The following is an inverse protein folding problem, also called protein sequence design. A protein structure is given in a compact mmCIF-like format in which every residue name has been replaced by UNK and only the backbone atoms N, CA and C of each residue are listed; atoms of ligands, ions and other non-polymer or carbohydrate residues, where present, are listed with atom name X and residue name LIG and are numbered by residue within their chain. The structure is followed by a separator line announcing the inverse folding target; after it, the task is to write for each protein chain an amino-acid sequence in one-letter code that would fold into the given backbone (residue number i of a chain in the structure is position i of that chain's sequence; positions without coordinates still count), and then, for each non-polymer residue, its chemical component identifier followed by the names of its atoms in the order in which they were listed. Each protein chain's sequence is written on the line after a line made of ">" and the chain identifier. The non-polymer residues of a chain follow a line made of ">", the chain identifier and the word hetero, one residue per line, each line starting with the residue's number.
data_IF_373197721965
#
_entry.id   IF_373197721965
#
_cell.length_a   1.000
_cell.length_b   1.000
_cell.length_c   1.000
_cell.angle_alpha   90.00
_cell.angle_beta   90.00
_cell.angle_gamma   90.00
#
_symmetry.space_group_name_H-M   'P 1'
#
loop_
_entity.id
_entity.type
_entity.pdbx_description
1 polymer ?
#
# COMPACT_ATOMS: atom_id res chain seq x y z
N UNK A 1 -24.74 4.73 -25.92
CA UNK A 1 -25.71 4.66 -25.09
C UNK A 1 -25.45 4.74 -23.55
N UNK A 2 -24.66 3.80 -23.09
CA UNK A 2 -24.18 3.67 -21.57
C UNK A 2 -23.43 4.62 -21.07
N UNK A 3 -22.92 5.44 -21.92
CA UNK A 3 -22.24 6.72 -21.13
C UNK A 3 -23.07 8.07 -20.82
N UNK A 4 -24.34 8.26 -21.58
CA UNK A 4 -25.65 8.71 -21.22
C UNK A 4 -26.29 8.70 -20.04
N UNK A 5 -26.27 7.96 -20.09
CA UNK A 5 -27.28 6.87 -18.77
C UNK A 5 -26.21 7.31 -17.40
N UNK A 6 -25.37 7.52 -17.41
CA UNK A 6 -24.02 7.73 -16.17
C UNK A 6 -24.16 9.19 -15.70
N UNK A 7 -24.04 10.36 -16.88
CA UNK A 7 -24.27 11.28 -17.16
C UNK A 7 -25.63 11.93 -16.12
N UNK A 8 -26.78 11.48 -16.33
CA UNK A 8 -27.98 11.86 -16.22
C UNK A 8 -28.18 11.43 -14.81
N UNK A 9 -27.68 10.21 -14.49
CA UNK A 9 -27.43 9.60 -12.58
C UNK A 9 -27.28 10.88 -12.27
N UNK A 10 -26.19 11.01 -11.97
CA UNK A 10 -25.34 12.01 -11.27
C UNK A 10 -26.09 13.45 -11.11
N UNK A 11 -26.92 14.10 -11.69
CA UNK A 11 -27.73 15.20 -11.73
C UNK A 11 -28.81 15.31 -10.96
N UNK A 12 -29.50 14.05 -10.73
CA UNK A 12 -30.56 13.59 -9.63
C UNK A 12 -30.14 14.40 -8.35
N UNK A 13 -31.27 14.81 -7.35
CA UNK A 13 -31.28 15.28 -6.32
C UNK A 13 -31.53 14.51 -5.51
N UNK A 14 -30.59 13.62 -4.69
CA UNK A 14 -30.84 12.33 -3.80
C UNK A 14 -30.65 10.90 -4.11
N UNK A 15 -30.12 11.06 -5.49
CA UNK A 15 -29.46 9.49 -5.81
C UNK A 15 -28.19 9.54 -5.58
N UNK A 16 -27.23 10.61 -5.43
CA UNK A 16 -26.07 10.77 -5.30
C UNK A 16 -25.44 10.02 -3.60
N UNK A 17 -26.43 10.56 -2.78
CA UNK A 17 -26.48 9.92 -1.55
C UNK A 17 -26.62 8.56 -1.07
N UNK A 18 -27.80 8.13 -1.84
CA UNK A 18 -28.23 6.71 -1.96
C UNK A 18 -27.10 5.84 -2.42
N UNK A 19 -26.31 6.43 -3.46
CA UNK A 19 -25.35 5.67 -4.34
C UNK A 19 -23.94 5.13 -2.96
N UNK A 20 -23.94 6.44 -2.52
CA UNK A 20 -22.93 7.21 -1.49
C UNK A 20 -22.91 5.59 -0.27
N UNK A 21 -23.88 5.96 0.20
CA UNK A 21 -24.75 5.23 1.39
C UNK A 21 -24.79 3.16 0.47
N UNK A 22 -25.16 3.00 -0.16
CA UNK A 22 -24.89 1.75 -1.11
C UNK A 22 -23.30 1.28 -1.13
N UNK A 23 -22.70 1.85 -1.50
CA UNK A 23 -20.83 1.81 -1.15
C UNK A 23 -20.75 1.53 -0.02
N UNK A 24 -21.29 2.45 1.18
CA UNK A 24 -20.74 2.46 2.96
C UNK A 24 -21.56 1.07 3.10
N UNK A 25 -22.01 0.67 2.53
CA UNK A 25 -22.64 -0.65 3.03
C UNK A 25 -22.02 -1.62 2.71
N UNK A 26 -20.82 -2.14 1.73
CA UNK A 26 -20.03 -2.72 1.53
C UNK A 26 -18.95 -3.32 2.00
N UNK A 27 -18.13 -3.03 2.95
CA UNK A 27 -16.94 -2.64 3.56
C UNK A 27 -17.50 -3.75 4.71
N UNK A 28 -16.81 -4.96 4.22
CA UNK A 28 -16.77 -6.84 5.19
C UNK A 28 -15.50 -6.52 5.99
N UNK A 29 -14.87 -6.48 5.01
CA UNK A 29 -13.20 -6.61 5.78
C UNK A 29 -12.16 -5.93 4.59
N UNK A 30 -11.45 -6.04 5.23
CA UNK A 30 -9.88 -5.19 4.74
C UNK A 30 -9.56 -6.68 3.19
N UNK A 31 -9.22 -7.43 3.32
CA UNK A 31 -9.23 -8.84 2.27
C UNK A 31 -10.06 -8.88 1.03
N UNK A 32 -11.39 -8.32 1.82
CA UNK A 32 -12.80 -8.50 0.66
C UNK A 32 -12.66 -7.55 0.13
N UNK A 33 -12.24 -6.31 0.62
CA UNK A 33 -12.43 -4.66 -0.02
C UNK A 33 -11.37 -4.62 -0.98
N UNK A 34 -10.32 -5.22 -0.61
CA UNK A 34 -9.02 -4.95 -2.10
C UNK A 34 -9.51 -5.66 -2.96
N UNK A 35 -9.58 -7.32 -2.69
CA UNK A 35 -10.12 -7.97 -4.10
C UNK A 35 -11.70 -7.74 -4.47
N UNK A 36 -12.53 -7.24 -4.19
CA UNK A 36 -13.57 -6.96 -4.73
C UNK A 36 -13.20 -5.70 -5.66
N UNK A 37 -12.23 -4.65 -4.94
CA UNK A 37 -11.74 -3.38 -5.58
C UNK A 37 -11.09 -3.82 -7.19
N UNK A 38 -10.22 -4.56 -6.99
CA UNK A 38 -9.53 -5.23 -8.27
C UNK A 38 -10.07 -6.00 -9.26
N UNK A 39 -11.00 -7.06 -8.58
CA UNK A 39 -11.86 -7.78 -9.32
C UNK A 39 -13.38 -6.68 -10.27
N UNK A 40 -13.71 -5.54 -9.75
CA UNK A 40 -14.24 -4.65 -9.96
C UNK A 40 -14.23 -3.99 -11.21
N UNK A 41 -12.63 -3.78 -11.56
CA UNK A 41 -11.82 -2.90 -12.34
C UNK A 41 -11.45 -1.47 -11.90
N UNK A 42 -11.19 -1.44 -10.45
CA UNK A 42 -10.76 -0.80 -9.66
C UNK A 42 -9.06 -0.71 -9.70
N UNK A 43 -8.09 0.40 -9.14
CA UNK A 43 -7.27 0.92 -9.02
C UNK A 43 -6.61 0.95 -7.67
N UNK A 44 -5.10 0.55 -7.24
CA UNK A 44 -4.08 0.71 -6.22
C UNK A 44 -4.65 2.55 -5.23
N UNK A 45 -5.88 3.20 -5.83
CA UNK A 45 -5.98 4.42 -5.21
C UNK A 45 -5.17 5.80 -5.76
N UNK A 46 -5.25 6.72 -5.38
CA UNK A 46 -4.56 7.74 -5.82
C UNK A 46 -2.89 7.84 -5.39
N UNK A 47 -2.65 7.57 -3.94
CA UNK A 47 -1.32 7.21 -3.46
C UNK A 47 -0.54 6.77 -4.54
N UNK A 48 -1.04 6.14 -5.71
CA UNK A 48 -0.19 4.88 -6.39
C UNK A 48 0.24 5.68 -7.67
N UNK A 49 -0.41 7.02 -7.85
CA UNK A 49 -0.14 7.42 -8.94
C UNK A 49 0.15 9.27 -8.81
N UNK A 50 0.75 9.44 -10.08
CA UNK A 50 0.52 11.14 -9.86
C UNK A 50 1.98 11.96 -9.28
N UNK A 51 1.62 12.62 -8.81
CA UNK A 51 2.95 13.30 -7.90
C UNK A 51 3.14 12.78 -6.69
N UNK A 52 2.31 11.86 -5.89
CA UNK A 52 2.34 10.98 -4.67
C UNK A 52 3.35 9.77 -5.12
N UNK A 53 2.90 9.33 -6.41
CA UNK A 53 3.78 8.37 -6.27
C UNK A 53 5.13 8.94 -7.42
N UNK A 54 5.25 9.73 -7.93
CA UNK A 54 6.29 10.33 -8.14
C UNK A 54 7.46 10.76 -7.25
N UNK A 55 6.91 10.98 -6.08
CA UNK A 55 7.39 11.67 -4.50
C UNK A 55 7.96 10.34 -3.90
N UNK A 56 6.98 9.26 -3.65
CA UNK A 56 7.46 8.13 -3.54
C UNK A 56 8.61 7.54 -4.12
N UNK A 57 8.79 7.35 -5.35
CA UNK A 57 9.50 6.93 -6.16
C UNK A 57 11.13 7.62 -6.19
N UNK A 58 10.79 8.91 -6.05
CA UNK A 58 12.19 9.38 -5.86
C UNK A 58 12.97 9.35 -4.74
N UNK A 59 12.13 9.01 -3.33
CA UNK A 59 12.66 8.80 -2.26
C UNK A 59 13.07 7.08 -1.74
N UNK A 60 12.63 6.31 -2.79
CA UNK A 60 12.77 5.05 -2.68
C UNK A 60 13.83 4.48 -3.84
N UNK A 61 14.28 5.25 -5.02
CA UNK A 61 15.14 4.99 -5.50
C UNK A 61 16.24 5.85 -5.17
N UNK A 62 16.32 6.93 -4.53
CA UNK A 62 17.09 7.21 -4.32
C UNK A 62 18.11 6.81 -2.54
N UNK A 63 17.29 5.75 -1.74
CA UNK A 63 17.50 4.98 -1.14
C UNK A 63 17.87 4.22 -1.18
N UNK A 64 17.71 2.89 -2.30
CA UNK A 64 17.84 1.55 -2.82
C UNK A 64 19.50 1.74 -3.57
N UNK A 65 19.49 3.22 -4.01
CA UNK A 65 20.84 3.41 -4.28
C UNK A 65 22.02 3.82 -3.54
N UNK A 66 21.59 4.26 -2.60
CA UNK A 66 22.95 4.93 -1.56
C UNK A 66 22.97 4.10 -0.76
N UNK A 67 22.27 2.83 -0.50
CA UNK A 67 22.07 1.47 0.33
C UNK A 67 23.06 0.78 -0.44
N UNK A 68 22.76 0.79 -1.32
CA UNK A 68 23.42 -0.49 -2.17
C UNK A 68 22.57 -1.28 -2.34
N UNK A 69 21.27 -1.41 -2.38
CA UNK A 69 20.25 -2.60 -2.49
C UNK A 69 20.06 -3.47 -3.21
N UNK A 70 20.28 -4.51 -3.25
CA UNK A 70 20.05 -5.49 -4.20
C UNK A 70 18.94 -6.23 -5.01
N UNK A 71 17.75 -6.43 -3.83
CA UNK A 71 16.90 -6.96 -3.27
C UNK A 71 15.36 -6.13 -2.85
N UNK A 72 14.55 -5.93 -3.27
CA UNK A 72 13.31 -5.63 -2.47
C UNK A 72 11.83 -6.75 -2.45
N UNK A 73 11.20 -6.94 -1.34
CA UNK A 73 9.91 -7.19 -0.79
C UNK A 73 9.35 -5.88 -0.92
N UNK A 74 7.95 -5.96 -1.35
CA UNK A 74 6.98 -5.08 -1.11
C UNK A 74 5.52 -6.10 -0.85
N UNK A 75 5.59 -5.73 0.43
CA UNK A 75 4.05 -6.17 1.32
C UNK A 75 2.79 -5.06 0.24
N UNK A 76 1.54 -5.54 0.11
CA UNK A 76 0.90 -4.82 -1.09
C UNK A 76 1.14 -4.17 -1.79
N UNK A 77 1.81 -4.73 -2.83
CA UNK A 77 2.24 -4.57 -4.20
C UNK A 77 1.02 -4.04 -5.36
N UNK A 78 -0.48 -4.06 -4.80
CA UNK A 78 -1.56 -3.68 -5.55
C UNK A 78 -1.05 -4.08 -6.75
N UNK A 79 -1.57 -2.88 -7.83
CA UNK A 79 -1.72 -3.35 -9.21
C UNK A 79 -0.75 -3.08 -9.86
N UNK A 80 0.74 -2.48 -9.41
CA UNK A 80 2.19 -2.53 -9.98
C UNK A 80 1.88 -1.13 -10.34
N UNK A 81 1.38 -0.07 -10.01
CA UNK A 81 1.29 0.95 -10.73
C UNK A 81 2.71 2.12 -10.27
N UNK A 82 3.10 2.15 -9.09
CA UNK A 82 3.97 2.37 -8.24
C UNK A 82 5.30 1.85 -8.93
N UNK A 83 4.95 0.79 -8.97
CA UNK A 83 6.34 -0.16 -9.70
C UNK A 83 7.33 0.49 -10.60
N UNK A 84 6.05 0.89 -11.66
CA UNK A 84 6.92 1.77 -12.94
C UNK A 84 7.95 2.52 -12.97
N UNK A 85 7.88 3.07 -11.75
CA UNK A 85 8.53 4.46 -11.47
C UNK A 85 9.46 3.54 -10.82
N UNK A 86 9.72 2.44 -10.01
CA UNK A 86 10.82 1.96 -9.47
C UNK A 86 12.47 1.65 -10.32
N UNK A 87 13.39 1.83 -9.26
CA UNK A 87 14.53 1.19 -10.05
C UNK A 87 15.39 0.24 -9.51
N UNK A 88 14.48 -0.97 -9.06
CA UNK A 88 14.78 -2.50 -8.53
C UNK A 88 15.39 -3.48 -9.38
N UNK A 89 17.00 -3.83 -8.56
CA UNK A 89 17.81 -4.73 -9.42
C UNK A 89 16.80 -5.73 -9.77
N UNK A 90 16.39 -6.45 -8.02
CA UNK A 90 15.52 -7.45 -7.91
C UNK A 90 14.14 -7.65 -7.08
N UNK A 91 12.97 -7.80 -7.38
CA UNK A 91 11.75 -7.50 -6.64
C UNK A 91 11.11 -8.43 -6.64
N UNK A 92 10.20 -8.40 -5.30
CA UNK A 92 9.53 -9.81 -5.20
C UNK A 92 7.93 -8.46 -4.77
N UNK A 93 6.97 -8.77 -5.22
CA UNK A 93 5.38 -8.33 -4.77
C UNK A 93 4.51 -9.30 -4.10
N UNK A 94 4.48 -8.53 -3.29
CA UNK A 94 3.16 -9.92 -2.48
C UNK A 94 1.62 -8.14 -2.43
N UNK A 95 0.54 -9.16 -2.84
CA UNK A 95 -0.16 -8.37 -2.98
C UNK A 95 -1.61 -9.88 -2.20
N UNK A 96 -3.14 -9.29 -1.29
CA UNK A 96 -3.95 -10.07 -0.52
C UNK A 96 -4.48 -10.88 -1.84
N UNK A 97 -4.56 -9.62 -3.22
CA UNK A 97 -5.56 -10.07 -3.87
C UNK A 97 -4.87 -10.80 -4.95
N UNK A 98 -5.75 -12.05 -5.78
CA UNK A 98 -4.94 -12.41 -6.84
C UNK A 98 -4.99 -11.91 -8.54
N UNK A 99 -6.31 -11.09 -8.11
CA UNK A 99 -6.43 -10.02 -9.40
C UNK A 99 -5.40 -8.83 -9.36
N UNK A 100 -4.79 -8.44 -8.47
CA UNK A 100 -3.90 -7.10 -8.14
C UNK A 100 -2.54 -8.30 -8.81
N UNK A 101 -1.97 -9.20 -8.08
CA UNK A 101 -0.93 -10.15 -8.61
C UNK A 101 -1.09 -10.54 -9.92
N UNK A 102 -2.06 -10.90 -10.93
CA UNK A 102 -2.51 -11.50 -12.25
C UNK A 102 -2.03 -9.84 -12.59
N UNK A 103 -2.78 -8.67 -12.68
CA UNK A 103 -2.01 -7.46 -13.43
C UNK A 103 -0.95 -7.22 -13.05
N UNK A 104 -0.04 -7.13 -12.33
CA UNK A 104 1.11 -7.06 -11.70
C UNK A 104 2.26 -8.05 -12.85
N UNK A 105 1.57 -9.66 -13.01
CA UNK A 105 2.25 -10.41 -14.22
C UNK A 105 2.19 -10.38 -15.42
N UNK A 106 0.99 -9.51 -15.43
CA UNK A 106 0.74 -9.03 -17.11
C UNK A 106 1.17 -8.00 -17.63
N UNK A 107 1.77 -7.01 -16.17
CA UNK A 107 2.34 -5.81 -16.77
C UNK A 107 3.59 -6.39 -16.78
N UNK A 108 4.22 -6.84 -15.94
CA UNK A 108 5.48 -6.76 -16.48
C UNK A 108 5.87 -8.53 -16.96
N UNK A 109 5.63 -8.83 -17.83
CA UNK A 109 5.25 -10.32 -18.45
C UNK A 109 6.96 -11.18 -18.59
N UNK A 110 8.02 -10.34 -19.24
CA UNK A 110 9.42 -10.80 -19.41
C UNK A 110 10.64 -10.28 -18.79
N UNK A 111 10.06 -9.67 -17.57
CA UNK A 111 10.83 -9.27 -16.67
C UNK A 111 10.98 -10.52 -15.42
N UNK A 112 12.80 -11.03 -16.02
CA UNK A 112 13.10 -12.23 -14.56
C UNK A 112 13.38 -11.82 -13.43
N UNK A 113 13.53 -10.10 -13.25
CA UNK A 113 13.99 -9.51 -12.41
C UNK A 113 12.74 -9.21 -11.00
N UNK A 114 11.09 -9.08 -11.89
CA UNK A 114 10.39 -8.86 -10.99
C UNK A 114 9.38 -10.42 -10.46
N UNK A 115 8.98 -10.91 -9.25
CA UNK A 115 7.89 -12.31 -9.01
C UNK A 115 7.11 -11.29 -8.31
N UNK A 116 5.53 -11.72 -8.49
CA UNK A 116 4.56 -11.46 -7.93
C UNK A 116 3.79 -13.10 -7.53
N UNK A 117 3.30 -12.68 -5.87
CA UNK A 117 3.03 -13.86 -5.31
C UNK A 117 1.43 -13.41 -4.47
N UNK A 118 0.73 -13.94 -4.72
CA UNK A 118 -0.56 -13.82 -3.17
C UNK A 118 0.20 -13.79 -2.13
N UNK A 119 -0.21 -13.45 -1.08
CA UNK A 119 -0.19 -13.51 0.29
C UNK A 119 0.51 -14.86 0.61
N UNK A 120 -0.86 -15.84 0.63
CA UNK A 120 -0.76 -17.22 0.99
C UNK A 120 0.38 -17.92 0.81
N UNK A 121 0.51 -17.76 -0.47
CA UNK A 121 1.70 -18.29 -1.53
C UNK A 121 3.50 -17.65 -1.94
N UNK A 122 3.47 -16.90 -1.11
CA UNK A 122 4.90 -16.71 -0.91
C UNK A 122 5.70 -18.00 -0.04
N UNK A 123 6.44 -18.40 -0.67
CA UNK A 123 7.54 -19.38 -0.15
C UNK A 123 7.98 -19.00 1.28
N UNK A 124 8.11 -20.11 2.34
CA UNK A 124 8.09 -19.52 3.77
C UNK A 124 9.97 -19.37 3.63
N UNK A 125 10.08 -18.17 4.62
CA UNK A 125 11.68 -17.79 4.49
C UNK A 125 11.86 -17.22 3.46
N UNK A 126 11.61 -16.84 2.45
CA UNK A 126 11.48 -15.74 1.58
C UNK A 126 11.82 -13.95 1.96
N UNK A 127 13.48 -14.15 2.13
CA UNK A 127 13.60 -12.33 2.43
C UNK A 127 14.39 -11.39 1.56
N UNK A 128 14.24 -10.42 1.74
CA UNK A 128 15.02 -9.31 0.99
C UNK A 128 15.77 -8.11 1.88
N UNK A 129 17.02 -7.90 0.88
CA UNK A 129 17.57 -6.41 2.08
C UNK A 129 17.01 -5.54 2.41
N UNK A 130 15.33 -5.37 1.91
CA UNK A 130 14.38 -4.05 2.18
C UNK A 130 13.38 -4.59 1.98
N UNK A 131 12.58 -4.55 2.79
CA UNK A 131 10.99 -5.04 2.73
C UNK A 131 10.16 -3.93 2.77
N UNK A 132 9.12 -3.28 2.27
CA UNK A 132 8.23 -1.55 1.67
C UNK A 132 6.68 -2.55 2.27
N UNK A 133 6.22 -1.37 2.69
CA UNK A 133 5.19 -1.31 2.57
C UNK A 133 4.62 -0.21 2.27
N UNK A 134 3.93 0.34 1.22
CA UNK A 134 3.15 1.44 0.89
C UNK A 134 1.88 1.87 1.00
N UNK A 135 1.52 2.70 1.77
CA UNK A 135 0.44 3.20 1.58
C UNK A 135 -0.80 1.84 1.99
N UNK A 136 -0.46 0.39 3.11
CA UNK A 136 -1.22 -0.55 3.00
C UNK A 136 -1.50 -0.29 4.73
N UNK A 137 -0.54 -0.14 5.60
CA UNK A 137 -1.17 -0.36 7.06
C UNK A 137 -2.17 0.19 8.00
N UNK A 138 -2.76 1.64 7.30
CA UNK A 138 -3.55 1.91 7.23
C UNK A 138 -5.12 1.65 6.92
N UNK A 139 -4.98 0.29 5.86
CA UNK A 139 -5.93 -0.23 5.36
C UNK A 139 -6.70 -1.92 6.04
N UNK A 140 -5.54 -1.94 6.97
CA UNK A 140 -5.74 -3.30 8.03
C UNK A 140 -6.75 -2.45 8.94
N UNK A 141 -7.47 -2.66 8.96
CA UNK A 141 -8.88 -2.05 10.11
C UNK A 141 -8.70 -3.38 10.85
N UNK A 142 -8.72 -4.90 10.89
CA UNK A 142 -8.98 -5.64 11.85
C UNK A 142 -7.55 -5.62 12.27
N UNK A 143 -7.69 -5.92 13.84
CA UNK A 143 -5.96 -5.81 14.78
C UNK A 143 -5.48 -7.13 14.29
N UNK A 144 -5.83 -8.33 14.51
CA UNK A 144 -5.19 -10.02 13.62
C UNK A 144 -4.83 -9.35 12.50
N UNK A 145 -5.52 -8.97 11.52
CA UNK A 145 -5.00 -8.72 10.37
C UNK A 145 -4.00 -7.85 10.27
N UNK A 146 -3.90 -7.05 10.95
CA UNK A 146 -2.93 -5.98 11.05
C UNK A 146 -1.52 -6.69 11.76
N UNK A 147 -1.76 -7.34 13.23
CA UNK A 147 -0.57 -8.21 13.64
C UNK A 147 0.29 -9.05 12.64
N UNK A 148 -0.72 -9.83 11.93
CA UNK A 148 -0.17 -10.82 11.32
C UNK A 148 0.76 -10.25 9.35
N UNK A 149 -0.48 -9.12 9.57
CA UNK A 149 1.01 -8.60 8.40
C UNK A 149 1.94 -7.84 8.65
N UNK A 150 1.93 -6.97 9.81
CA UNK A 150 3.48 -6.64 10.61
C UNK A 150 4.72 -7.24 10.40
N UNK A 151 4.31 -8.72 11.24
CA UNK A 151 5.16 -10.15 11.60
C UNK A 151 5.26 -10.20 10.02
N UNK A 152 4.36 -10.53 9.23
CA UNK A 152 5.33 -10.94 7.88
C UNK A 152 6.22 -10.06 7.16
N UNK A 153 6.04 -8.19 7.42
CA UNK A 153 6.29 -7.85 6.65
C UNK A 153 7.93 -7.49 7.40
N UNK A 154 8.07 -7.33 8.54
CA UNK A 154 9.54 -7.49 9.09
C UNK A 154 10.46 -8.85 9.14
N UNK A 155 9.73 -9.94 9.05
CA UNK A 155 10.33 -11.08 8.85
C UNK A 155 11.13 -11.15 7.48
N UNK A 156 10.82 -10.96 6.87
CA UNK A 156 10.77 -10.41 5.41
C UNK A 156 12.14 -9.85 4.68
N UNK A 157 12.48 -8.89 6.04
CA UNK A 157 14.03 -8.13 5.56
C UNK A 157 14.93 -8.73 6.06
N UNK A 158 15.91 -8.49 5.85
CA UNK A 158 17.05 -8.38 6.74
C UNK A 158 18.03 -7.54 6.71
N UNK A 159 17.75 -6.17 6.56
CA UNK A 159 18.81 -5.12 6.69
C UNK A 159 17.70 -3.72 6.81
N UNK A 160 16.58 -3.60 6.10
CA UNK A 160 15.76 -2.55 5.92
C UNK A 160 14.54 -3.12 5.87
N UNK A 161 13.29 -2.12 6.47
CA UNK A 161 11.65 -1.85 6.36
C UNK A 161 11.80 -0.32 6.36
N UNK A 162 11.04 -0.37 4.98
CA UNK A 162 10.15 1.25 5.05
C UNK A 162 8.71 1.12 4.95
N UNK A 163 8.18 1.65 5.98
CA UNK A 163 6.66 2.11 5.52
C UNK A 163 6.60 3.93 5.20
N UNK A 164 5.41 3.83 4.43
CA UNK A 164 5.02 4.90 4.31
C UNK A 164 3.30 4.94 4.45
N UNK A 165 3.17 5.25 5.55
CA UNK A 165 1.78 4.80 6.22
C UNK A 165 1.25 6.17 6.77
N UNK A 166 0.23 6.28 7.79
CA UNK A 166 -0.08 7.42 8.37
C UNK A 166 0.58 6.56 9.98
N UNK A 167 1.23 7.23 11.54
CA UNK A 167 1.30 7.14 12.32
C UNK A 167 0.58 7.77 13.67
N UNK A 168 -0.63 7.16 13.52
CA UNK A 168 -1.43 8.03 14.58
C UNK A 168 -2.63 7.55 15.24
N UNK A 169 -3.05 7.43 16.10
CA UNK A 169 -4.58 7.13 16.19
C UNK A 169 -5.22 8.47 16.01
N UNK A 170 -6.42 8.10 15.01
CA UNK A 170 -7.13 8.91 14.98
C UNK A 170 -8.96 8.38 13.83
N UNK A 171 -9.91 8.91 14.79
CA UNK A 171 -11.06 7.89 13.84
C UNK A 171 -11.33 8.67 12.14
N UNK A 172 -11.73 7.78 11.36
CA UNK A 172 -11.52 8.28 9.85
C UNK A 172 -12.94 7.86 9.62
N UNK A 173 -14.11 8.74 8.52
CA UNK A 173 -15.17 9.06 8.16
C UNK A 173 -15.27 7.04 6.98
N UNK A 174 -13.83 7.27 6.79
CA UNK A 174 -13.85 6.09 5.61
C UNK A 174 -13.93 4.62 6.50
N UNK A 175 -14.32 3.71 6.23
CA UNK A 175 -14.75 2.64 7.20
C UNK A 175 -13.46 1.55 6.87
N UNK A 176 -13.02 1.37 5.55
CA UNK A 176 -11.72 0.76 5.23
C UNK A 176 -10.17 1.50 5.39
N UNK A 177 -10.28 2.45 6.38
CA UNK A 177 -9.08 3.49 6.76
C UNK A 177 -9.59 3.30 8.37
N UNK A 178 -8.14 2.56 8.85
CA UNK A 178 -8.05 2.70 10.50
C UNK A 178 -6.43 3.36 10.61
N UNK A 179 -6.30 4.66 11.40
CA UNK A 179 -5.07 4.79 11.63
C UNK A 179 -4.45 3.84 12.90
N UNK A 180 -3.02 3.49 12.43
CA UNK A 180 -2.35 2.74 13.34
C UNK A 180 -0.98 3.33 14.35
N UNK A 181 -0.91 3.63 15.31
CA UNK A 181 0.53 3.93 16.06
C UNK A 181 0.86 2.74 16.07
N UNK A 182 1.52 2.23 14.59
CA UNK A 182 2.07 1.19 14.06
C UNK A 182 3.93 1.17 14.53
N UNK A 183 4.53 2.50 14.98
CA UNK A 183 5.74 2.69 15.93
C UNK A 183 5.89 1.99 17.10
N UNK A 184 4.72 2.26 17.36
CA UNK A 184 4.80 1.68 19.14
C UNK A 184 4.68 0.07 19.11
N UNK A 185 3.84 -0.33 18.23
CA UNK A 185 3.96 -1.39 17.88
C UNK A 185 4.98 -2.16 17.66
N UNK A 186 5.83 -1.44 16.54
CA UNK A 186 7.38 -2.20 16.03
C UNK A 186 8.20 -2.15 17.57
N UNK A 187 8.44 -1.15 18.66
CA UNK A 187 8.67 -1.13 19.67
C UNK A 187 8.84 -2.27 20.78
N UNK A 188 7.56 -2.54 20.60
CA UNK A 188 7.01 -3.72 21.77
C UNK A 188 7.56 -5.37 21.32
N UNK A 189 6.93 -5.65 19.69
CA UNK A 189 7.21 -6.83 18.93
C UNK A 189 8.43 -7.33 18.63
N UNK A 190 9.14 -6.10 17.99
CA UNK A 190 10.15 -6.35 17.19
C UNK A 190 11.72 -5.38 17.64
N UNK A 191 11.97 -5.49 18.71
CA UNK A 191 12.84 -4.48 19.81
C UNK A 191 14.45 -4.68 18.96
N UNK A 192 14.68 -5.79 18.09
CA UNK A 192 16.00 -5.66 17.19
C UNK A 192 15.52 -5.13 15.61
N UNK A 193 14.51 -4.15 16.04
CA UNK A 193 14.43 -2.83 14.64
C UNK A 193 14.43 -1.76 15.33
N UNK A 194 15.11 -1.02 14.81
CA UNK A 194 15.07 0.41 14.89
C UNK A 194 14.94 1.51 13.86
N UNK A 195 13.95 2.49 14.47
CA UNK A 195 13.61 3.33 13.47
C UNK A 195 15.07 4.52 13.15
N UNK A 196 14.99 4.74 11.82
CA UNK A 196 16.39 5.89 11.87
C UNK A 196 16.22 6.82 11.46
N UNK A 197 15.30 6.79 11.02
CA UNK A 197 14.44 8.62 10.03
C UNK A 197 13.12 8.48 9.91
N UNK A 198 12.36 9.61 9.48
CA UNK A 198 11.07 9.62 9.22
C UNK A 198 11.50 10.72 8.70
N UNK A 199 10.69 10.68 7.38
CA UNK A 199 10.33 11.75 6.04
C UNK A 199 8.69 12.03 5.89
N UNK A 200 8.59 13.64 6.04
CA UNK A 200 7.36 14.39 5.98
C UNK A 200 7.15 13.75 4.69
N UNK A 201 5.63 14.06 4.03
CA UNK A 201 5.31 13.85 2.89
C UNK A 201 5.42 15.37 2.67
N UNK A 202 5.49 15.40 1.13
CA UNK A 202 6.02 16.65 0.31
C UNK A 202 3.90 17.19 0.19
N UNK A 203 3.20 16.58 -0.16
CA UNK A 203 2.23 16.84 0.03
C UNK A 203 1.29 16.49 1.00
N UNK A 204 1.27 17.43 2.33
CA UNK A 204 0.45 16.67 3.39
C UNK A 204 -1.00 17.09 3.37
N UNK A 205 -1.63 15.90 3.97
CA UNK A 205 -3.39 16.03 3.53
C UNK A 205 -4.33 17.27 3.94
N UNK A 206 -4.91 17.64 2.75
CA UNK A 206 -5.64 18.72 2.59
C UNK A 206 -7.16 18.04 1.67
N UNK A 207 -8.27 17.95 2.79
CA UNK A 207 -9.37 17.40 2.42
C UNK A 207 -9.93 17.83 1.59
N UNK A 208 -9.60 19.15 0.74
CA UNK A 208 -9.98 20.11 -0.12
C UNK A 208 -9.76 19.27 -1.42
N UNK A 209 -8.33 18.01 -1.37
CA UNK A 209 -7.45 17.44 -2.39
C UNK A 209 -7.15 16.27 -2.13
N UNK A 210 -8.35 15.41 -1.90
CA UNK A 210 -8.28 14.13 -1.20
C UNK A 210 -7.12 13.18 -1.86
N UNK A 211 -6.90 13.49 -3.46
CA UNK A 211 -6.65 12.55 -4.23
C UNK A 211 -5.14 13.01 -4.83
N UNK A 212 -4.68 14.46 -4.17
CA UNK A 212 -3.69 15.06 -4.44
C UNK A 212 -2.92 15.21 -3.21
N UNK A 213 -3.17 14.52 -2.26
CA UNK A 213 -2.54 14.71 -0.92
C UNK A 213 -2.62 13.36 0.12
N UNK A 214 -1.52 13.38 0.87
CA UNK A 214 -1.88 11.76 1.89
C UNK A 214 -1.06 12.90 3.32
N UNK A 215 -1.69 11.71 4.04
CA UNK A 215 -1.47 11.88 5.67
C UNK A 215 0.08 10.63 5.70
N UNK A 216 0.24 9.94 5.29
CA UNK A 216 1.40 9.11 5.16
C UNK A 216 2.68 9.93 5.05
N UNK A 217 3.30 9.61 5.76
CA UNK A 217 5.10 9.97 5.82
C UNK A 217 6.12 8.26 5.85
N UNK A 218 7.35 8.96 5.50
CA UNK A 218 8.46 7.90 5.40
C UNK A 218 8.83 7.66 6.84
N UNK A 219 9.16 6.37 6.96
CA UNK A 219 9.57 5.87 8.39
C UNK A 219 10.51 4.66 7.86
N UNK A 220 12.01 4.59 8.40
CA UNK A 220 12.63 3.84 7.82
C UNK A 220 13.60 3.21 8.90
N UNK A 221 13.60 1.95 8.62
CA UNK A 221 13.83 0.76 10.41
C UNK A 221 15.07 0.02 9.76
N UNK A 222 16.06 -0.01 10.48
CA UNK A 222 16.94 -0.59 10.35
C UNK A 222 17.51 -2.14 11.27
N UNK A 223 17.64 -3.25 11.12
CA UNK A 223 18.43 -3.95 12.13
C UNK A 223 19.36 -3.33 13.18
N UNK A 224 19.30 -3.32 14.18
CA UNK A 224 20.55 -3.12 15.03
C UNK A 224 21.72 -4.52 15.36
#
# INVERSE_FOLDING_TARGET
>A
MLESVKSFLKNVPGLGSGLVQLRKAQFSNSVDYWDKRYRSGGDSGAGSYNRLAEFKARFLNAFVEQNHISSVIEHGCGDGAQLKLASYHSYTGVDISPKAVEICRNLFPNDPTKRFFQAGLLPAGTQAELALSLDVIYHLVEDQIFEVYMEKLFASANKFVIVYSSNMVKEWPQKHVRHHRFTDWITQHHPEWSLQSTTPNEFPYDPARPDDTSFADFYVFAVI
#
